data_IF_324876791816
#
_entry.id   IF_324876791816
#
_cell.length_a   1.000
_cell.length_b   1.000
_cell.length_c   1.000
_cell.angle_alpha   90.00
_cell.angle_beta   90.00
_cell.angle_gamma   90.00
#
_symmetry.space_group_name_H-M   'P 1'
#
loop_
_entity.id
_entity.type
_entity.pdbx_description
1 polymer ?
#
# COMPACT_ATOMS: atom_id res chain seq x y z
N UNK A 1 -15.08 15.16 -18.36
CA UNK A 1 -13.39 14.63 -18.69
C UNK A 1 -13.55 13.45 -17.81
N UNK A 2 -12.34 12.79 -18.19
CA UNK A 2 -11.84 11.50 -18.01
C UNK A 2 -11.70 11.26 -16.34
N UNK A 3 -12.00 11.03 -15.45
CA UNK A 3 -11.74 10.35 -14.10
C UNK A 3 -10.14 10.18 -13.78
N UNK A 4 -9.15 11.07 -13.00
CA UNK A 4 -8.05 10.80 -12.83
C UNK A 4 -7.98 9.52 -11.61
N UNK A 5 -6.93 8.71 -11.43
CA UNK A 5 -6.96 7.77 -10.38
C UNK A 5 -5.30 7.87 -9.76
N UNK A 6 -5.46 7.72 -8.91
CA UNK A 6 -3.87 7.27 -8.30
C UNK A 6 -3.77 5.95 -7.45
N UNK A 7 -3.41 4.94 -7.65
CA UNK A 7 -3.55 3.27 -6.65
C UNK A 7 -2.31 3.75 -5.54
N UNK A 8 -2.11 2.79 -4.77
CA UNK A 8 -0.84 2.40 -4.28
C UNK A 8 -1.36 1.39 -3.41
N UNK A 9 -0.09 0.83 -2.91
CA UNK A 9 -0.33 -0.24 -1.98
C UNK A 9 1.29 -0.21 -1.37
N UNK A 10 1.62 -0.55 -0.04
CA UNK A 10 2.62 -1.04 0.73
C UNK A 10 3.13 -2.28 0.83
N UNK A 11 4.08 -2.82 1.43
CA UNK A 11 4.39 -3.88 2.10
C UNK A 11 5.58 -3.67 3.02
N UNK A 12 5.20 -4.42 3.53
CA UNK A 12 5.60 -4.68 5.38
C UNK A 12 6.61 -4.86 5.89
N UNK A 13 7.27 -4.70 6.59
CA UNK A 13 8.84 -5.22 7.05
C UNK A 13 9.47 -5.76 7.80
N UNK A 14 8.31 -6.55 8.80
CA UNK A 14 8.38 -7.24 9.79
C UNK A 14 8.28 -8.51 9.24
N UNK A 15 9.61 -9.44 9.53
CA UNK A 15 9.31 -10.54 9.30
C UNK A 15 8.41 -11.02 10.64
N UNK A 16 7.23 -12.02 10.59
CA UNK A 16 6.46 -12.83 11.70
C UNK A 16 6.61 -14.23 11.60
N UNK A 17 6.48 -14.83 12.25
CA UNK A 17 6.81 -16.49 12.59
C UNK A 17 5.07 -16.92 11.78
N UNK A 18 5.55 -18.24 11.65
CA UNK A 18 4.42 -18.87 10.39
C UNK A 18 2.85 -18.55 11.15
N UNK A 19 2.94 -18.90 12.40
CA UNK A 19 1.61 -18.96 12.99
C UNK A 19 0.88 -17.88 13.74
N UNK A 20 1.54 -16.45 12.89
CA UNK A 20 1.44 -15.52 13.61
C UNK A 20 -0.23 -14.38 14.42
N UNK A 21 -0.79 -15.69 14.01
CA UNK A 21 -2.78 -14.73 14.01
C UNK A 21 -3.01 -13.51 13.39
N UNK A 22 -3.46 -12.96 14.59
CA UNK A 22 -3.48 -11.79 13.62
C UNK A 22 -2.67 -10.06 13.63
N UNK A 23 -2.71 -9.91 12.13
CA UNK A 23 -1.40 -8.99 11.55
C UNK A 23 -1.44 -7.57 12.76
N UNK A 24 -2.76 -7.19 13.10
CA UNK A 24 -2.52 -6.07 13.93
C UNK A 24 -1.41 -6.55 15.18
N UNK A 25 -1.92 -7.42 16.15
CA UNK A 25 -1.01 -7.68 17.29
C UNK A 25 0.23 -7.66 17.09
N UNK A 26 0.93 -7.43 16.47
CA UNK A 26 2.30 -7.10 15.88
C UNK A 26 2.93 -6.18 15.34
N UNK A 27 1.93 -4.79 15.24
CA UNK A 27 2.79 -3.57 15.22
C UNK A 27 3.35 -3.40 15.93
N UNK A 28 4.31 -2.22 15.78
CA UNK A 28 4.60 -1.69 14.44
C UNK A 28 4.77 -2.76 13.39
N UNK A 29 4.62 -2.33 12.33
CA UNK A 29 4.93 -3.46 11.19
C UNK A 29 6.04 -3.06 9.87
N UNK A 30 6.47 -1.94 10.55
CA UNK A 30 7.13 -1.50 9.36
C UNK A 30 6.89 -1.46 8.02
N UNK A 31 6.98 -0.48 6.69
CA UNK A 31 6.89 -0.46 4.72
C UNK A 31 8.38 -0.77 4.48
N UNK A 32 8.60 -1.65 4.17
CA UNK A 32 9.70 -2.07 2.94
C UNK A 32 9.52 -1.14 1.83
N UNK A 33 8.73 -0.76 1.13
CA UNK A 33 8.07 -0.08 -0.19
C UNK A 33 7.00 0.40 -0.29
N UNK A 34 6.93 1.18 -1.37
CA UNK A 34 5.59 1.46 -1.48
C UNK A 34 4.83 1.34 -3.27
N UNK A 35 4.63 1.09 -3.75
CA UNK A 35 4.10 1.40 -5.03
C UNK A 35 2.97 2.45 -5.18
N UNK A 36 3.41 3.36 -6.14
CA UNK A 36 2.45 4.70 -6.16
C UNK A 36 2.14 4.49 -8.01
N UNK A 37 0.94 3.93 -8.62
CA UNK A 37 0.65 4.17 -10.21
C UNK A 37 -0.75 5.45 -10.59
N UNK A 38 -0.21 6.23 -11.38
CA UNK A 38 -1.57 7.12 -11.74
C UNK A 38 -2.16 6.91 -12.66
N UNK A 39 -3.24 6.88 -13.19
CA UNK A 39 -3.51 6.29 -14.37
C UNK A 39 -3.63 6.85 -15.99
N UNK A 40 -3.00 7.85 -15.53
CA UNK A 40 -2.13 8.87 -16.93
C UNK A 40 -0.62 8.25 -17.06
N UNK A 41 -0.15 7.46 -16.20
CA UNK A 41 1.15 6.63 -16.45
C UNK A 41 1.27 5.27 -16.86
N UNK A 42 2.00 5.10 -17.64
CA UNK A 42 2.48 3.30 -18.07
C UNK A 42 2.83 2.70 -17.17
N UNK A 43 4.29 2.99 -16.10
CA UNK A 43 4.02 1.98 -15.01
C UNK A 43 4.14 3.21 -14.25
N UNK A 44 4.10 1.86 -12.36
CA UNK A 44 3.67 2.26 -10.95
C UNK A 44 5.02 3.10 -10.63
N UNK A 45 5.48 3.69 -10.16
CA UNK A 45 6.82 4.59 -9.29
C UNK A 45 6.75 3.82 -8.11
N UNK A 46 8.18 2.91 -7.71
CA UNK A 46 7.99 2.25 -6.67
C UNK A 46 9.19 3.20 -5.75
N UNK A 47 8.17 3.41 -4.49
CA UNK A 47 9.40 4.07 -2.71
C UNK A 47 9.57 3.03 -1.84
N UNK A 48 10.83 3.35 -1.74
CA UNK A 48 11.98 3.22 -0.95
C UNK A 48 12.86 3.51 -0.39
N UNK A 49 13.09 3.21 0.71
CA UNK A 49 14.76 4.22 1.47
C UNK A 49 15.97 3.54 0.68
N UNK A 50 16.72 3.89 0.96
CA UNK A 50 18.10 3.54 0.77
C UNK A 50 19.20 3.13 2.19
N UNK A 51 19.72 2.46 2.28
CA UNK A 51 20.97 2.36 2.77
C UNK A 51 22.12 2.96 2.60
N UNK A 52 23.40 3.63 3.24
CA UNK A 52 24.86 4.14 3.54
C UNK A 52 25.36 3.49 1.99
N UNK A 53 25.29 2.39 1.42
CA UNK A 53 25.49 1.64 0.51
C UNK A 53 24.90 1.88 -1.02
N UNK A 54 23.62 2.71 -0.40
CA UNK A 54 23.04 3.04 -1.50
C UNK A 54 21.71 1.90 -2.56
N UNK A 55 21.84 0.77 -1.89
CA UNK A 55 20.88 -0.14 -1.92
C UNK A 55 19.65 -0.51 -1.25
N UNK A 56 18.65 -0.91 -1.44
CA UNK A 56 17.26 -1.14 -0.95
C UNK A 56 17.41 -1.07 0.84
N UNK A 57 16.57 -0.18 1.70
CA UNK A 57 17.25 -0.40 3.05
C UNK A 57 15.88 -0.78 3.57
N UNK A 58 16.03 -2.16 4.44
CA UNK A 58 14.99 -2.98 5.26
C UNK A 58 13.40 -2.21 5.62
N UNK A 59 13.42 -1.24 5.81
CA UNK A 59 12.33 -0.60 6.02
C UNK A 59 12.62 0.62 5.53
N UNK A 60 11.60 1.94 4.99
CA UNK A 60 11.63 3.11 4.82
C UNK A 60 11.00 3.78 6.08
N UNK A 61 12.25 4.93 6.00
CA UNK A 61 12.48 5.98 6.69
C UNK A 61 11.08 6.94 7.06
N UNK A 62 10.72 7.43 8.09
CA UNK A 62 9.57 8.29 8.08
C UNK A 62 9.92 9.38 7.46
N UNK A 63 11.33 10.02 6.81
CA UNK A 63 11.07 11.24 5.57
C UNK A 63 10.64 10.57 4.69
N UNK A 64 11.13 9.35 3.92
CA UNK A 64 10.74 8.98 2.40
C UNK A 64 8.93 8.48 2.62
N UNK A 65 8.57 7.90 3.53
CA UNK A 65 7.06 8.35 3.66
C UNK A 65 6.61 9.20 3.46
N UNK A 66 7.08 10.40 4.56
CA UNK A 66 6.26 11.77 4.65
C UNK A 66 6.05 12.64 3.12
N UNK A 67 7.37 12.13 2.38
CA UNK A 67 7.60 12.08 1.12
C UNK A 67 6.25 11.85 -0.24
N UNK A 68 6.12 10.43 0.27
CA UNK A 68 5.39 9.94 -0.16
C UNK A 68 3.77 10.36 0.14
N UNK A 69 3.75 10.97 1.06
CA UNK A 69 2.26 11.20 1.77
C UNK A 69 2.00 12.38 1.12
N UNK A 70 3.01 13.31 0.88
CA UNK A 70 3.29 14.06 0.19
C UNK A 70 2.62 14.60 -1.01
N UNK A 71 3.44 13.55 -1.87
CA UNK A 71 3.30 13.18 -2.94
C UNK A 71 1.82 12.68 -3.23
N UNK A 72 0.98 12.29 -2.52
CA UNK A 72 -0.64 11.82 -2.82
C UNK A 72 -1.33 12.85 -2.67
N UNK A 73 -1.17 13.44 -1.57
CA UNK A 73 -1.32 14.92 -1.42
C UNK A 73 -1.95 15.70 -2.19
N UNK A 74 0.35 15.76 -3.12
CA UNK A 74 -0.07 16.84 -4.57
C UNK A 74 -1.22 16.52 -5.70
N UNK A 75 -1.18 14.73 -5.52
CA UNK A 75 -2.12 13.74 -6.81
C UNK A 75 -3.80 14.44 -6.59
N UNK A 76 -3.97 14.36 -5.28
CA UNK A 76 -5.21 14.74 -5.18
C UNK A 76 -5.56 16.28 -5.15
N UNK A 77 -4.69 17.05 -5.41
CA UNK A 77 -4.73 18.56 -5.73
C UNK A 77 -4.45 18.41 -6.74
N UNK A 78 -4.32 17.88 -7.87
CA UNK A 78 -4.06 17.33 -9.38
C UNK A 78 -5.63 16.94 -9.77
N UNK A 79 -6.05 16.29 -8.49
CA UNK A 79 -8.05 16.48 -9.05
C UNK A 79 -8.05 14.39 -9.34
N UNK A 80 -6.84 13.80 -9.03
CA UNK A 80 -6.76 12.35 -8.92
C UNK A 80 -7.59 11.64 -7.64
N UNK A 81 -8.62 10.60 -7.81
CA UNK A 81 -9.35 10.10 -6.42
C UNK A 81 -7.76 9.33 -6.58
N UNK A 82 -7.52 8.77 -5.25
CA UNK A 82 -7.10 8.01 -4.60
C UNK A 82 -7.60 6.76 -4.69
N UNK A 83 -7.60 5.38 -4.87
CA UNK A 83 -7.59 3.91 -5.54
C UNK A 83 -7.09 3.14 -4.38
N UNK A 84 -7.82 2.15 -3.16
CA UNK A 84 -6.52 1.17 -2.64
C UNK A 84 -7.90 -0.15 -2.84
N UNK A 85 -7.36 -1.28 -1.98
CA UNK A 85 -7.91 -2.45 -2.43
C UNK A 85 -7.64 -2.75 -0.75
N UNK A 86 -8.56 -2.28 0.47
CA UNK A 86 -8.46 -2.81 1.61
C UNK A 86 -7.35 -1.59 2.29
N UNK A 87 -7.54 -0.53 1.41
CA UNK A 87 -6.39 0.61 2.31
C UNK A 87 -7.22 1.31 3.34
N UNK A 88 -8.09 1.02 3.93
CA UNK A 88 -8.94 1.63 5.04
C UNK A 88 -8.52 0.75 6.23
N UNK A 89 -8.45 0.12 6.01
CA UNK A 89 -8.30 -1.37 7.23
C UNK A 89 -6.87 -1.41 7.07
N UNK A 90 -5.91 -1.19 5.93
CA UNK A 90 -4.59 -1.35 6.35
C UNK A 90 -3.63 -0.53 5.82
N UNK A 91 -3.44 -0.51 4.76
CA UNK A 91 -2.45 0.80 4.02
C UNK A 91 -2.23 2.16 5.04
N UNK A 92 -3.46 2.51 4.94
CA UNK A 92 -3.75 4.22 5.54
C UNK A 92 -3.17 4.28 7.02
N UNK A 93 -3.35 3.05 7.57
CA UNK A 93 -3.22 2.92 9.12
C UNK A 93 -1.82 2.70 9.79
N UNK A 94 -1.19 2.00 8.41
CA UNK A 94 0.01 1.64 8.68
C UNK A 94 1.01 2.77 8.24
N UNK A 95 0.60 3.38 7.12
CA UNK A 95 1.41 4.66 6.64
C UNK A 95 1.43 5.56 7.87
N UNK A 96 0.41 6.33 8.52
CA UNK A 96 0.29 6.74 9.13
C UNK A 96 1.08 6.16 10.32
N UNK A 97 0.86 5.13 11.00
CA UNK A 97 2.07 5.03 12.12
C UNK A 97 3.05 5.02 12.05
N UNK A 98 3.51 4.32 10.67
CA UNK A 98 5.37 4.58 10.47
C UNK A 98 5.92 5.98 10.06
N UNK A 99 4.64 7.17 9.43
CA UNK A 99 5.50 8.02 8.84
C UNK A 99 5.22 9.05 10.22
N UNK A 100 4.35 8.75 11.46
CA UNK A 100 3.77 9.73 12.18
C UNK A 100 2.14 10.31 12.00
N UNK A 101 2.01 10.82 10.38
CA UNK A 101 1.40 11.71 9.67
C UNK A 101 -0.18 11.51 9.43
N UNK A 102 -0.81 11.21 10.93
CA UNK A 102 -1.95 10.88 11.25
C UNK A 102 -2.91 11.67 10.84
N UNK A 103 -3.00 12.85 11.05
CA UNK A 103 -3.80 13.78 10.20
C UNK A 103 -4.01 13.43 8.87
N UNK A 104 -2.96 14.18 7.82
CA UNK A 104 -2.49 13.78 6.99
C UNK A 104 -3.61 12.28 5.92
N UNK A 105 -3.03 11.58 7.07
CA UNK A 105 -3.64 10.10 6.60
C UNK A 105 -4.88 9.60 6.57
N UNK A 106 -5.64 10.49 7.25
CA UNK A 106 -6.45 10.39 7.40
C UNK A 106 -7.90 11.22 6.77
N UNK A 107 -7.22 12.04 6.37
CA UNK A 107 -7.22 13.18 5.22
C UNK A 107 -7.66 12.47 3.89
N UNK A 108 -6.58 11.61 3.65
CA UNK A 108 -6.71 11.08 2.75
C UNK A 108 -7.75 9.95 2.68
N UNK A 109 -7.78 8.95 3.20
CA UNK A 109 -8.61 7.75 3.21
C UNK A 109 -9.84 8.37 3.87
N UNK A 110 -10.03 9.25 3.75
CA UNK A 110 -11.49 10.24 4.18
C UNK A 110 -11.94 10.06 2.71
N UNK A 111 -11.50 10.44 1.78
CA UNK A 111 -11.62 11.23 0.59
C UNK A 111 -11.46 9.93 -0.63
N UNK A 112 -10.67 8.69 0.19
CA UNK A 112 -10.24 7.76 -1.05
C UNK A 112 -11.53 6.51 -1.82
N UNK A 113 -11.57 5.99 -2.70
CA UNK A 113 -12.12 4.88 -2.93
C UNK A 113 -11.68 3.86 -2.46
N UNK A 114 -11.95 2.86 -1.29
CA UNK A 114 -11.55 1.48 -0.79
C UNK A 114 -12.45 0.40 -2.09
N UNK A 115 -11.50 -0.18 -2.94
CA UNK A 115 -12.60 -1.12 -3.63
C UNK A 115 -12.82 -2.26 -2.61
N UNK A 116 -12.31 -3.12 -1.93
CA UNK A 116 -12.94 -3.84 -0.82
C UNK A 116 -14.03 -3.55 -0.21
N UNK A 117 -14.27 -2.05 0.35
CA UNK A 117 -15.61 -1.63 1.07
C UNK A 117 -16.48 -1.73 -0.06
N UNK A 118 -16.30 -1.36 -1.55
CA UNK A 118 -16.92 -0.77 -2.40
C UNK A 118 -17.83 -2.40 -2.60
N UNK A 119 -17.30 -3.66 -2.72
CA UNK A 119 -17.39 -4.50 -2.73
C UNK A 119 -18.60 -5.56 -1.45
N UNK A 120 -18.11 -4.88 -0.27
CA UNK A 120 -18.85 -5.23 1.06
C UNK A 120 -20.22 -5.01 0.41
N UNK A 121 -19.83 -3.23 0.42
CA UNK A 121 -21.47 -2.22 0.22
C UNK A 121 -22.71 -3.49 -0.68
N UNK A 122 -21.64 -3.59 -2.20
CA UNK A 122 -22.60 -4.13 -3.40
C UNK A 122 -22.60 -5.89 -2.82
N UNK A 123 -22.44 -6.38 -2.51
CA UNK A 123 -22.50 -8.01 -2.46
C UNK A 123 -22.38 -8.56 -0.75
N UNK A 124 -22.38 -7.40 0.60
CA UNK A 124 -22.68 -7.91 1.96
C UNK A 124 -21.47 -8.65 2.25
N UNK A 125 -20.15 -8.95 1.40
CA UNK A 125 -18.82 -9.51 1.85
C UNK A 125 -17.75 -8.97 1.09
N UNK A 126 -16.18 -8.60 1.47
CA UNK A 126 -15.42 -8.13 1.01
C UNK A 126 -14.65 -9.21 0.25
N UNK A 127 -13.75 -9.36 -0.43
CA UNK A 127 -13.22 -10.20 -1.99
C UNK A 127 -11.41 -9.51 -1.97
N UNK A 128 -11.09 -10.73 -2.10
CA UNK A 128 -9.40 -10.39 -1.81
C UNK A 128 -8.72 -10.22 -3.14
N UNK A 129 -8.04 -9.36 -3.26
CA UNK A 129 -7.38 -8.92 -4.58
C UNK A 129 -7.20 -9.95 -5.53
N UNK A 130 -6.18 -11.14 -4.98
CA UNK A 130 -6.37 -11.98 -6.24
C UNK A 130 -7.70 -12.86 -6.60
N UNK A 131 -8.57 -12.85 -5.97
CA UNK A 131 -10.04 -13.05 -6.32
C UNK A 131 -10.65 -12.18 -7.23
N UNK A 132 -10.45 -10.95 -7.06
CA UNK A 132 -10.42 -9.62 -8.14
C UNK A 132 -10.13 -9.56 -9.21
N UNK A 133 -8.33 -9.38 -9.64
CA UNK A 133 -7.97 -10.16 -10.59
C UNK A 133 -7.77 -11.04 -11.33
N UNK A 134 -8.63 -12.42 -10.87
CA UNK A 134 -9.20 -13.47 -11.37
C UNK A 134 -10.31 -13.17 -12.31
N UNK A 135 -10.95 -12.19 -11.29
CA UNK A 135 -12.37 -11.59 -12.29
C UNK A 135 -12.38 -11.04 -13.90
N UNK A 136 -11.38 -10.51 -13.84
CA UNK A 136 -10.86 -9.68 -14.92
C UNK A 136 -9.78 -10.24 -15.72
N UNK A 137 -9.94 -11.45 -15.46
CA UNK A 137 -8.57 -12.28 -16.15
C UNK A 137 -7.21 -11.66 -16.31
N UNK A 138 -6.71 -11.21 -14.79
CA UNK A 138 -5.29 -10.83 -14.36
C UNK A 138 -4.99 -11.94 -13.33
N UNK A 139 -3.76 -12.27 -12.64
CA UNK A 139 -3.71 -13.17 -11.85
C UNK A 139 -2.13 -12.36 -10.82
N UNK A 140 -2.28 -12.31 -9.41
CA UNK A 140 -1.15 -12.36 -8.97
C UNK A 140 -0.06 -12.84 -9.21
N UNK A 141 1.20 -13.03 -9.32
CA UNK A 141 2.20 -13.88 -8.97
C UNK A 141 2.02 -15.06 -8.30
N UNK A 142 2.03 -16.30 -8.84
CA UNK A 142 1.99 -17.45 -7.94
C UNK A 142 3.18 -17.00 -6.39
N UNK A 143 2.76 -17.73 -5.31
CA UNK A 143 3.73 -17.76 -4.52
C UNK A 143 4.41 -16.40 -3.51
N UNK A 144 3.91 -15.10 -4.20
CA UNK A 144 4.02 -14.25 -3.22
C UNK A 144 2.76 -13.69 -2.44
N UNK A 145 2.93 -13.91 -0.95
CA UNK A 145 1.92 -13.37 -0.19
C UNK A 145 2.55 -12.69 0.50
N UNK A 146 1.60 -11.34 1.03
CA UNK A 146 1.77 -10.56 2.03
C UNK A 146 2.60 -10.52 2.81
N UNK A 147 2.84 -11.95 3.47
CA UNK A 147 3.61 -12.55 4.60
C UNK A 147 5.10 -12.86 4.07
N UNK A 148 5.46 -12.85 3.00
CA UNK A 148 6.72 -13.46 2.62
C UNK A 148 7.65 -12.50 1.69
N UNK A 149 6.49 -11.19 1.55
CA UNK A 149 7.30 -9.94 1.26
C UNK A 149 8.51 -9.66 1.83
N UNK A 150 8.54 -9.20 3.11
CA UNK A 150 9.45 -9.23 4.16
C UNK A 150 10.80 -9.87 3.66
N UNK A 151 10.78 -11.49 3.49
CA UNK A 151 11.76 -12.23 3.27
C UNK A 151 12.16 -11.80 1.80
N UNK A 152 11.35 -11.59 0.86
CA UNK A 152 11.91 -11.64 -0.64
C UNK A 152 13.13 -10.90 -0.19
N UNK A 153 12.22 -8.97 0.64
CA UNK A 153 12.94 -7.72 0.44
C UNK A 153 14.26 -7.81 0.89
N UNK A 154 14.44 -8.80 1.85
CA UNK A 154 15.80 -8.85 2.53
C UNK A 154 16.95 -9.81 1.53
N UNK A 155 15.97 -10.68 0.65
CA UNK A 155 16.73 -11.78 -0.09
C UNK A 155 16.94 -10.73 -1.96
N UNK A 156 16.58 -9.67 -1.83
CA UNK A 156 16.56 -8.43 -2.53
C UNK A 156 16.05 -9.18 -4.09
N UNK A 157 15.11 -9.36 -4.07
CA UNK A 157 13.34 -10.23 -5.29
C UNK A 157 12.90 -8.52 -4.89
#
# INVERSE_FOLDING_TARGET
MSRKYVAFDIETAKILPPDFGDLHDHRPLGITCMAIWCSDEQEATTWYSKNTEGTPAPQMTAEDLTAAIAFLKQKTQEGYSIITHNGLGFDFVILAEESGQWEECRQLAKDHIDMMFHFFCGKGLPIRLNADANAIGLSKPADVDGSVAPLLWKQGE
#
